data_IF_811955885485
#
_entry.id   IF_811955885485
#
_cell.length_a   1.000
_cell.length_b   1.000
_cell.length_c   1.000
_cell.angle_alpha   90.00
_cell.angle_beta   90.00
_cell.angle_gamma   90.00
#
_symmetry.space_group_name_H-M   'P 1'
#
loop_
_entity.id
_entity.type
_entity.pdbx_description
1 polymer ?
#
# COMPACT_ATOMS: atom_id res chain seq x y z
N UNK A 1 6.35 -1.08 15.05
CA UNK A 1 5.43 -2.32 16.08
C UNK A 1 4.59 -1.50 15.90
N UNK A 2 3.72 -1.12 15.58
CA UNK A 2 2.26 -0.31 16.25
C UNK A 2 1.97 -1.38 16.85
N UNK A 3 1.65 -0.47 18.63
CA UNK A 3 1.18 -0.80 19.64
C UNK A 3 -0.49 -1.54 19.89
N UNK A 4 -0.47 -3.08 20.27
CA UNK A 4 -1.88 -3.42 20.03
C UNK A 4 -2.65 -2.35 21.12
N UNK A 5 -2.93 -1.61 21.47
CA UNK A 5 -3.15 -0.59 22.23
C UNK A 5 -3.90 0.08 21.16
N UNK A 6 -3.17 1.12 20.39
CA UNK A 6 -3.36 1.50 19.22
C UNK A 6 -4.47 1.19 18.46
N UNK A 7 -4.17 0.16 18.03
CA UNK A 7 -4.99 -1.08 17.31
C UNK A 7 -6.70 -1.50 17.89
N UNK A 8 -6.42 -1.48 18.91
CA UNK A 8 -8.12 -1.55 20.25
C UNK A 8 -8.66 -0.35 20.12
N UNK A 9 -7.96 0.73 20.22
CA UNK A 9 -8.45 2.16 20.40
C UNK A 9 -8.95 2.81 18.90
N UNK A 10 -8.34 2.28 17.78
CA UNK A 10 -9.10 2.82 16.47
C UNK A 10 -10.11 2.00 15.98
N UNK A 11 -10.17 0.53 16.35
CA UNK A 11 -11.42 -0.28 16.56
C UNK A 11 -12.82 -0.12 17.28
N UNK A 12 -12.71 0.54 18.66
CA UNK A 12 -13.45 0.94 19.61
C UNK A 12 -14.14 2.48 18.83
N UNK A 13 -14.02 2.99 17.67
CA UNK A 13 -14.24 4.18 17.33
C UNK A 13 -14.62 3.53 15.71
N UNK A 14 -14.47 2.88 15.10
CA UNK A 14 -15.02 2.52 14.22
C UNK A 14 -14.31 2.09 12.74
N UNK A 15 -13.16 2.99 13.38
CA UNK A 15 -12.28 3.46 12.72
C UNK A 15 -11.15 2.11 12.14
N UNK A 16 -11.65 1.44 10.85
CA UNK A 16 -11.18 0.27 10.52
C UNK A 16 -9.66 0.52 10.01
N UNK A 17 -8.82 0.04 10.25
CA UNK A 17 -7.28 0.20 9.35
C UNK A 17 -7.05 -0.57 8.16
N UNK A 18 -7.50 0.32 7.04
CA UNK A 18 -7.63 -0.66 5.96
C UNK A 18 -6.27 -1.09 5.63
N UNK A 19 -6.25 -2.57 5.41
CA UNK A 19 -5.51 -3.49 5.32
C UNK A 19 -4.29 -2.61 4.28
N UNK A 20 -2.68 -2.23 4.30
CA UNK A 20 -1.93 -1.87 3.50
C UNK A 20 -2.39 -2.64 1.89
N UNK A 21 -2.02 -1.34 0.98
CA UNK A 21 -2.38 -2.03 -0.22
C UNK A 21 -1.35 -3.14 -1.03
N UNK A 22 -0.05 -2.80 -0.36
CA UNK A 22 1.22 -4.29 -0.56
C UNK A 22 0.47 -5.42 -0.07
N UNK A 23 0.22 -5.58 1.28
CA UNK A 23 -0.50 -6.55 1.91
C UNK A 23 -1.76 -6.96 1.20
N UNK A 24 -2.59 -6.25 0.86
CA UNK A 24 -3.68 -6.53 0.50
C UNK A 24 -3.41 -7.65 -1.33
N UNK A 25 -2.47 -7.05 -1.71
CA UNK A 25 -1.81 -7.56 -3.21
C UNK A 25 -1.36 -8.69 -2.98
N UNK A 26 -0.71 -8.94 -1.87
CA UNK A 26 0.03 -10.03 -1.76
C UNK A 26 -0.64 -11.21 -1.12
N UNK A 27 -2.08 -11.00 -0.20
CA UNK A 27 -3.30 -11.75 -0.10
C UNK A 27 -3.59 -11.96 -1.59
N UNK A 28 -4.11 -11.65 -2.28
CA UNK A 28 -4.77 -11.98 -3.77
C UNK A 28 -4.09 -12.08 -4.29
N UNK A 29 -2.38 -11.86 -4.55
CA UNK A 29 -1.96 -13.14 -5.71
C UNK A 29 -1.57 -14.43 -4.91
N UNK A 30 -1.32 -14.67 -3.45
CA UNK A 30 -1.69 -16.26 -3.08
C UNK A 30 -2.75 -17.05 -3.13
N UNK A 31 -3.72 -16.57 -3.10
CA UNK A 31 -5.72 -17.08 -2.95
C UNK A 31 -5.40 -16.95 -4.64
N UNK A 32 -4.91 -16.46 -5.92
CA UNK A 32 -4.63 -16.87 -7.08
C UNK A 32 -3.92 -17.62 -6.88
N UNK A 33 -2.74 -17.93 -6.82
CA UNK A 33 -1.75 -18.72 -6.61
C UNK A 33 -2.61 -20.58 -6.32
N UNK A 34 -3.01 -20.85 -5.28
CA UNK A 34 -3.80 -21.79 -4.96
C UNK A 34 -4.58 -22.11 -5.48
N UNK A 35 -5.75 -21.20 -6.40
CA UNK A 35 -6.98 -21.37 -7.09
C UNK A 35 -6.56 -21.85 -8.44
N UNK A 36 -5.56 -21.78 -8.38
CA UNK A 36 -4.99 -22.40 -10.16
C UNK A 36 -3.77 -23.18 -9.53
N UNK A 37 -3.30 -23.24 -8.86
CA UNK A 37 -2.25 -24.34 -8.50
C UNK A 37 -1.36 -24.31 -8.96
N UNK A 38 -0.78 -22.93 -8.90
CA UNK A 38 0.90 -22.36 -9.52
C UNK A 38 1.77 -22.42 -8.79
N UNK A 39 3.08 -23.12 -9.20
CA UNK A 39 3.85 -23.38 -8.49
C UNK A 39 4.68 -22.42 -7.74
N UNK A 40 4.79 -21.33 -8.57
CA UNK A 40 6.24 -20.14 -8.23
C UNK A 40 4.96 -18.67 -8.39
N UNK A 41 4.94 -18.10 -6.91
CA UNK A 41 4.41 -16.72 -6.83
C UNK A 41 4.79 -15.49 -8.04
N UNK A 42 5.95 -15.81 -8.06
CA UNK A 42 6.36 -14.88 -9.63
C UNK A 42 5.69 -14.38 -10.68
N UNK A 43 5.65 -15.88 -10.97
CA UNK A 43 4.63 -16.21 -12.25
C UNK A 43 2.70 -15.55 -12.40
N UNK A 44 2.01 -16.12 -10.97
CA UNK A 44 1.42 -15.18 -10.58
C UNK A 44 1.45 -13.49 -10.79
N UNK A 45 2.69 -13.09 -10.14
CA UNK A 45 2.79 -11.54 -10.03
C UNK A 45 2.57 -11.92 -11.65
N UNK A 46 3.41 -11.68 -12.79
CA UNK A 46 3.47 -11.73 -14.21
C UNK A 46 1.94 -11.91 -14.76
N UNK A 47 1.37 -12.43 -14.00
CA UNK A 47 -0.26 -13.09 -14.91
C UNK A 47 -1.31 -11.42 -14.41
N UNK A 48 -1.01 -11.49 -13.22
CA UNK A 48 -1.71 -10.23 -12.46
C UNK A 48 -1.37 -8.78 -12.92
N UNK A 49 -0.44 -8.67 -14.08
CA UNK A 49 0.23 -7.46 -14.34
C UNK A 49 1.29 -6.95 -13.52
N UNK A 50 1.69 -7.29 -12.15
CA UNK A 50 2.72 -6.92 -11.36
C UNK A 50 3.62 -7.45 -11.32
N UNK A 51 5.08 -6.13 -11.21
CA UNK A 51 6.45 -6.68 -11.20
C UNK A 51 6.37 -6.45 -9.67
N UNK A 52 7.31 -7.23 -8.98
CA UNK A 52 7.88 -7.58 -8.06
C UNK A 52 8.60 -5.89 -7.19
N UNK A 53 9.43 -5.57 -8.34
CA UNK A 53 10.01 -4.45 -8.07
C UNK A 53 8.71 -3.46 -7.49
N UNK A 54 7.60 -3.12 -8.04
CA UNK A 54 6.69 -2.47 -7.64
C UNK A 54 6.07 -2.68 -6.57
N UNK A 55 6.14 -3.55 -5.71
CA UNK A 55 5.77 -3.93 -4.07
C UNK A 55 6.69 -4.01 -3.57
N UNK A 56 8.00 -3.64 -3.99
CA UNK A 56 9.45 -3.38 -2.98
C UNK A 56 9.01 -1.59 -3.51
N UNK A 57 8.67 -0.76 -3.83
CA UNK A 57 8.73 0.33 -4.29
C UNK A 57 7.66 0.91 -3.06
N UNK A 58 6.11 0.05 -3.82
CA UNK A 58 5.31 0.78 -2.79
C UNK A 58 5.44 0.74 -1.01
N UNK A 59 6.36 -0.57 -0.84
CA UNK A 59 6.39 -1.38 0.25
C UNK A 59 7.59 0.04 1.50
N UNK A 60 8.01 0.50 0.88
CA UNK A 60 8.99 1.53 1.02
C UNK A 60 8.68 3.03 0.99
N UNK A 61 7.80 2.89 0.35
CA UNK A 61 6.53 3.91 -0.37
C UNK A 61 5.31 4.43 -0.14
N UNK A 62 4.47 4.43 1.30
CA UNK A 62 3.24 3.82 1.67
C UNK A 62 2.61 5.17 1.33
N UNK A 63 3.14 6.47 0.95
CA UNK A 63 2.51 7.20 0.83
C UNK A 63 3.00 8.29 -0.56
N UNK A 64 3.78 7.58 -1.68
CA UNK A 64 4.02 8.35 -2.50
C UNK A 64 3.16 8.77 -3.63
N UNK A 65 2.25 7.58 -3.57
CA UNK A 65 0.95 8.29 -4.91
C UNK A 65 0.27 9.63 -4.68
N UNK A 66 -0.26 9.91 -3.06
CA UNK A 66 -0.74 10.49 -2.57
C UNK A 66 0.54 12.03 -1.93
N UNK A 67 1.80 11.87 -1.61
CA UNK A 67 2.26 13.17 -0.81
C UNK A 67 2.69 13.92 -2.03
N UNK A 68 2.81 13.36 -3.69
CA UNK A 68 3.26 13.75 -4.78
C UNK A 68 2.80 15.35 -5.31
N UNK A 69 1.39 15.01 -5.01
CA UNK A 69 -0.04 16.18 -5.52
C UNK A 69 -0.02 17.18 -4.26
N UNK A 70 -0.23 16.32 -3.01
CA UNK A 70 -0.26 17.54 -2.17
C UNK A 70 1.15 18.46 -2.11
N UNK A 71 2.20 18.21 -2.63
CA UNK A 71 3.87 18.94 -2.00
C UNK A 71 3.79 20.05 -3.73
N UNK A 72 2.84 19.38 -4.64
CA UNK A 72 2.84 20.54 -5.59
C UNK A 72 1.96 21.42 -5.57
N UNK A 73 0.55 21.00 -4.72
CA UNK A 73 -0.03 22.16 -4.27
C UNK A 73 0.48 22.70 -3.37
N UNK A 74 1.39 22.53 -1.90
CA UNK A 74 1.43 23.14 -1.17
C UNK A 74 2.93 23.93 -1.53
N UNK A 75 3.49 23.67 -2.43
CA UNK A 75 4.65 24.73 -2.79
C UNK A 75 4.33 25.72 -3.86
N UNK A 76 3.12 25.74 -4.59
CA UNK A 76 2.42 27.37 -5.05
C UNK A 76 1.88 28.09 -3.90
N UNK A 77 2.28 28.19 -2.47
CA UNK A 77 2.00 29.35 -1.38
C UNK A 77 3.11 29.67 -0.47
N UNK A 78 3.68 29.45 -0.61
CA UNK A 78 4.80 29.55 0.26
C UNK A 78 6.09 30.34 -0.71
N UNK A 79 6.11 30.85 -1.38
CA UNK A 79 7.18 31.98 -2.10
C UNK A 79 6.67 33.36 -2.56
N UNK A 80 5.75 34.14 -1.90
CA UNK A 80 5.25 35.33 -2.24
C UNK A 80 4.85 36.49 -0.99
N UNK A 81 6.05 36.73 -0.21
CA UNK A 81 5.70 38.10 0.64
C UNK A 81 6.95 38.94 -0.10
N UNK A 82 6.16 39.83 -0.79
CA UNK A 82 7.22 41.40 -1.15
C UNK A 82 7.03 42.17 0.18
#
# INVERSE_FOLDING_TARGET
MTSKKAEKWLEERGITLQENFVTALKKLAKDFQKEHGIKNIEEVYSLIGLKKQYLVYWSKNPHSVQTKKLQVKNNLYCCRSI
#
